data_IF_912933005133
#
_entry.id   IF_912933005133
#
_cell.length_a   1.000
_cell.length_b   1.000
_cell.length_c   1.000
_cell.angle_alpha   90.00
_cell.angle_beta   90.00
_cell.angle_gamma   90.00
#
_symmetry.space_group_name_H-M   'P 1'
#
loop_
_entity.id
_entity.type
_entity.pdbx_description
1 polymer ?
#
# COMPACT_ATOMS: atom_id res chain seq x y z
N UNK A 1 -27.53 -3.24 0.05
CA UNK A 1 -26.12 -2.74 -0.14
C UNK A 1 -26.44 -1.34 -1.21
N UNK A 2 -26.50 -1.58 -2.41
CA UNK A 2 -27.01 -0.66 -3.49
C UNK A 2 -27.77 0.40 -3.12
N UNK A 3 -28.93 -0.22 -1.83
CA UNK A 3 -30.63 1.21 -0.95
C UNK A 3 -29.48 1.90 -0.30
N UNK A 4 -28.63 1.28 0.71
CA UNK A 4 -28.00 2.00 1.36
C UNK A 4 -26.88 3.19 0.89
N UNK A 5 -26.48 2.28 -0.38
CA UNK A 5 -25.24 3.67 -0.90
C UNK A 5 -26.21 5.07 -1.66
N UNK A 6 -27.21 4.85 -2.23
CA UNK A 6 -28.62 5.87 -2.59
C UNK A 6 -28.58 6.88 -1.41
N UNK A 7 -29.40 6.29 -0.04
CA UNK A 7 -29.43 6.99 0.74
C UNK A 7 -28.38 7.78 1.03
N UNK A 8 -26.85 7.41 1.34
CA UNK A 8 -26.11 7.88 1.61
C UNK A 8 -25.77 9.27 0.83
N UNK A 9 -25.62 8.70 -0.66
CA UNK A 9 -25.46 9.87 -2.04
C UNK A 9 -26.49 10.83 -1.70
N UNK A 10 -28.02 11.14 -1.15
CA UNK A 10 -29.17 11.79 -0.90
C UNK A 10 -28.54 12.65 0.22
N UNK A 11 -28.17 11.95 1.65
CA UNK A 11 -27.83 12.66 2.52
C UNK A 11 -26.43 13.36 2.77
N UNK A 12 -25.55 13.05 1.70
CA UNK A 12 -24.50 13.98 1.20
C UNK A 12 -24.53 14.99 0.35
N UNK A 13 -25.59 15.14 -0.54
CA UNK A 13 -26.12 15.90 -1.50
C UNK A 13 -25.84 17.33 -0.75
N UNK A 14 -26.54 17.27 0.55
CA UNK A 14 -26.71 18.95 1.58
C UNK A 14 -25.64 19.28 1.84
N UNK A 15 -24.28 18.43 1.27
CA UNK A 15 -22.96 18.65 2.23
C UNK A 15 -22.08 17.52 3.33
N UNK A 16 -21.35 17.75 3.54
CA UNK A 16 -19.93 16.87 4.17
C UNK A 16 -21.06 16.42 5.48
N UNK A 17 -21.04 15.29 6.03
CA UNK A 17 -21.27 14.47 6.74
C UNK A 17 -19.93 13.64 7.80
N UNK A 18 -20.98 13.13 9.22
CA UNK A 18 -19.70 12.59 10.09
C UNK A 18 -19.95 10.67 9.55
N UNK A 19 -18.68 10.28 9.70
CA UNK A 19 -18.99 8.76 9.94
C UNK A 19 -20.51 8.07 10.94
N UNK A 20 -20.75 9.07 11.63
CA UNK A 20 -21.81 8.46 12.89
C UNK A 20 -22.69 8.60 11.85
N UNK A 21 -22.84 9.90 11.79
CA UNK A 21 -24.30 10.22 10.92
C UNK A 21 -24.80 9.54 9.72
N UNK A 22 -23.40 9.27 8.75
CA UNK A 22 -23.59 7.71 8.05
C UNK A 22 -23.83 6.62 8.41
N UNK A 23 -23.61 6.40 8.94
CA UNK A 23 -23.37 4.88 10.01
C UNK A 23 -25.78 4.79 10.59
N UNK A 24 -25.74 6.09 11.04
CA UNK A 24 -27.54 5.62 11.16
C UNK A 24 -27.79 5.28 9.99
N UNK A 25 -27.87 6.24 8.86
CA UNK A 25 -28.64 6.46 7.31
C UNK A 25 -28.21 4.58 6.92
N UNK A 26 -27.17 4.74 7.22
CA UNK A 26 -26.52 3.06 6.20
C UNK A 26 -26.72 1.74 7.07
N UNK A 27 -27.29 1.81 7.90
CA UNK A 27 -27.01 0.87 8.98
C UNK A 27 -26.22 0.07 9.56
N UNK A 28 -24.99 0.55 9.66
CA UNK A 28 -23.32 0.67 10.45
C UNK A 28 -22.89 -0.31 9.20
N UNK A 29 -22.72 -0.09 7.79
CA UNK A 29 -21.96 -0.27 6.78
C UNK A 29 -20.89 1.04 6.22
N UNK A 30 -20.69 1.97 7.51
CA UNK A 30 -19.98 3.16 6.69
C UNK A 30 -18.68 2.76 6.13
N UNK A 31 -18.30 1.36 7.21
CA UNK A 31 -16.58 1.09 6.19
C UNK A 31 -16.09 0.54 5.43
N UNK A 32 -17.80 0.11 4.24
CA UNK A 32 -17.53 -0.62 2.66
C UNK A 32 -18.34 0.23 2.34
N UNK A 33 -18.80 1.16 2.86
CA UNK A 33 -19.49 2.57 1.44
C UNK A 33 -18.63 2.99 0.82
N UNK A 34 -17.22 3.02 0.98
CA UNK A 34 -16.20 3.45 -0.14
C UNK A 34 -16.38 2.98 -1.40
N UNK A 35 -16.83 1.72 -1.11
CA UNK A 35 -16.62 0.79 -2.38
C UNK A 35 -17.69 0.54 -3.21
N UNK A 36 -19.06 2.00 -2.56
CA UNK A 36 -20.09 1.87 -3.13
C UNK A 36 -20.48 3.48 -3.56
N UNK A 37 -19.56 4.06 -2.92
CA UNK A 37 -20.12 5.54 -3.00
C UNK A 37 -18.40 6.17 -3.29
N UNK A 38 -17.88 7.34 -3.98
CA UNK A 38 -17.04 8.16 -4.10
C UNK A 38 -16.94 9.12 -3.01
N UNK A 39 -16.30 8.76 -1.93
CA UNK A 39 -15.90 9.46 -0.80
C UNK A 39 -14.95 10.24 -1.03
N UNK A 40 -14.65 11.13 -0.06
CA UNK A 40 -13.72 11.99 0.13
C UNK A 40 -13.63 12.16 1.65
N UNK A 41 -12.47 11.91 2.70
CA UNK A 41 -12.39 13.47 3.54
C UNK A 41 -12.69 14.45 3.54
N UNK A 42 -13.04 14.86 4.11
CA UNK A 42 -13.48 16.75 4.55
C UNK A 42 -12.48 17.25 5.64
N UNK A 43 -11.85 19.22 5.85
CA UNK A 43 -11.52 19.48 6.71
C UNK A 43 -12.87 19.44 7.58
N UNK A 44 -12.41 19.87 8.88
CA UNK A 44 -11.20 20.14 9.66
C UNK A 44 -10.93 18.53 9.83
N UNK A 45 -11.51 17.51 9.42
CA UNK A 45 -11.38 16.22 9.81
C UNK A 45 -9.91 15.73 8.89
N UNK A 46 -8.92 15.19 9.64
CA UNK A 46 -7.71 14.60 9.34
C UNK A 46 -6.82 16.01 9.08
N UNK A 47 -6.89 16.92 9.75
CA UNK A 47 -6.22 17.70 9.97
C UNK A 47 -5.20 17.88 11.44
N UNK A 48 -4.12 18.72 10.97
CA UNK A 48 -3.34 18.55 12.04
C UNK A 48 -3.57 18.56 13.38
N UNK A 49 -4.42 19.78 13.30
CA UNK A 49 -5.20 19.91 14.32
C UNK A 49 -6.41 18.97 14.85
N UNK A 50 -6.97 18.14 14.21
CA UNK A 50 -8.15 17.38 14.11
C UNK A 50 -7.54 16.25 13.39
N UNK A 51 -6.40 14.93 13.86
CA UNK A 51 -6.25 13.90 13.19
C UNK A 51 -7.49 12.94 12.81
N UNK A 52 -8.73 12.85 13.58
CA UNK A 52 -9.71 11.63 13.40
C UNK A 52 -10.05 12.57 11.91
N UNK A 53 -10.19 11.77 11.12
CA UNK A 53 -10.64 12.08 9.82
C UNK A 53 -12.69 11.09 10.04
N UNK A 54 -13.17 11.96 10.40
CA UNK A 54 -14.45 11.77 10.49
C UNK A 54 -15.80 12.43 9.74
N UNK A 55 -15.77 12.94 9.10
CA UNK A 55 -16.13 13.87 7.85
C UNK A 55 -15.61 13.18 6.44
N UNK A 56 -16.61 13.23 6.11
CA UNK A 56 -17.06 12.24 4.30
C UNK A 56 -17.87 13.78 3.68
N UNK A 57 -17.47 13.78 2.58
CA UNK A 57 -18.29 14.66 1.28
C UNK A 57 -18.55 13.40 0.28
N UNK A 58 -19.26 13.72 -1.00
CA UNK A 58 -19.49 13.13 -2.19
C UNK A 58 -17.77 13.59 -2.72
N UNK A 59 -17.32 12.94 -3.84
CA UNK A 59 -15.84 13.30 -4.11
C UNK A 59 -16.67 14.42 -5.51
N UNK A 60 -17.04 13.83 -5.94
CA UNK A 60 -17.58 14.60 -7.35
C UNK A 60 -18.12 16.14 -6.65
N UNK A 61 -18.43 16.41 -5.46
CA UNK A 61 -18.37 17.82 -4.74
C UNK A 61 -17.29 18.34 -4.60
N UNK A 62 -16.48 17.43 -4.23
CA UNK A 62 -14.87 17.92 -3.83
C UNK A 62 -14.16 18.37 -4.86
N UNK A 63 -14.04 17.25 -5.76
CA UNK A 63 -12.67 17.48 -6.86
C UNK A 63 -13.06 17.23 -8.22
N UNK A 64 -14.97 17.50 -8.35
CA UNK A 64 -15.25 17.84 -9.43
C UNK A 64 -15.34 15.75 -10.09
N UNK A 65 -16.48 15.72 -11.24
CA UNK A 65 -16.33 14.83 -12.31
C UNK A 65 -15.42 14.52 -12.76
N UNK A 66 -14.73 13.08 -13.11
CA UNK A 66 -14.45 12.41 -13.47
C UNK A 66 -13.97 12.50 -14.88
N UNK A 67 -13.44 12.74 -15.42
CA UNK A 67 -13.55 13.28 -16.98
C UNK A 67 -12.85 12.31 -18.28
N UNK A 68 -12.03 11.25 -17.47
CA UNK A 68 -11.14 10.47 -17.89
C UNK A 68 -12.40 8.94 -18.47
N UNK A 69 -11.76 8.93 -19.94
CA UNK A 69 -12.38 7.71 -20.03
C UNK A 69 -11.81 6.29 -19.47
N UNK A 70 -12.74 5.10 -19.13
CA UNK A 70 -12.20 3.89 -18.03
C UNK A 70 -10.54 3.17 -18.64
N UNK A 71 -10.33 3.75 -20.46
CA UNK A 71 -9.39 3.48 -21.04
C UNK A 71 -7.63 3.96 -20.49
N UNK A 72 -7.74 5.49 -20.34
CA UNK A 72 -7.37 5.98 -20.05
C UNK A 72 -6.88 6.31 -18.56
N UNK A 73 -7.78 5.66 -17.52
CA UNK A 73 -8.04 5.21 -15.77
C UNK A 73 -7.03 4.43 -16.13
N UNK A 74 -7.09 3.19 -16.66
CA UNK A 74 -6.40 1.83 -16.83
C UNK A 74 -5.04 2.43 -17.11
N UNK A 75 -4.70 3.11 -18.13
CA UNK A 75 -3.39 3.57 -19.13
C UNK A 75 -2.97 4.31 -17.86
N UNK A 76 -3.24 5.49 -17.32
CA UNK A 76 -2.98 6.18 -15.65
C UNK A 76 -2.47 4.76 -14.58
N UNK A 77 -3.27 4.23 -14.13
CA UNK A 77 -2.85 2.92 -13.32
C UNK A 77 -1.95 2.66 -13.36
N UNK A 78 -1.29 2.10 -14.93
CA UNK A 78 -0.24 0.86 -15.05
C UNK A 78 1.19 1.95 -14.75
N UNK A 79 1.04 2.98 -15.12
CA UNK A 79 1.82 4.02 -15.34
C UNK A 79 2.39 4.20 -14.09
N UNK A 80 1.44 4.86 -13.26
CA UNK A 80 1.59 5.00 -11.67
C UNK A 80 2.21 4.17 -10.88
N UNK A 81 1.90 2.72 -11.12
CA UNK A 81 2.23 1.72 -10.49
C UNK A 81 3.67 1.43 -11.47
N UNK A 82 4.15 1.13 -12.49
CA UNK A 82 5.29 0.91 -12.91
C UNK A 82 6.34 1.92 -12.70
N UNK A 83 5.94 3.47 -12.64
CA UNK A 83 6.74 4.40 -11.85
C UNK A 83 7.30 4.18 -10.43
N UNK A 84 6.25 4.06 -9.55
CA UNK A 84 6.40 4.05 -8.07
C UNK A 84 7.16 2.06 -7.84
N UNK A 85 6.69 0.86 -8.70
CA UNK A 85 7.31 -0.32 -8.26
C UNK A 85 7.50 -1.33 -9.24
N UNK A 86 8.17 -0.48 -10.60
CA UNK A 86 8.51 -1.66 -11.21
C UNK A 86 10.04 -1.40 -11.43
N UNK A 87 10.47 -2.87 -12.34
CA UNK A 87 9.61 -3.59 -13.06
C UNK A 87 9.15 -4.68 -12.53
N UNK A 88 7.56 -5.27 -13.03
CA UNK A 88 6.81 -5.95 -12.47
C UNK A 88 5.63 -7.03 -13.28
N UNK A 89 5.09 -7.29 -13.22
CA UNK A 89 3.97 -8.56 -13.66
C UNK A 89 2.78 -8.30 -14.28
N UNK A 90 2.08 -8.43 -15.14
CA UNK A 90 0.62 -8.04 -15.19
C UNK A 90 0.16 -8.61 -13.97
N UNK A 91 0.45 -9.40 -13.56
CA UNK A 91 -0.70 -9.81 -11.94
C UNK A 91 0.02 -9.41 -11.04
N UNK A 92 1.13 -9.02 -10.70
CA UNK A 92 0.90 -7.91 -9.30
C UNK A 92 0.79 -6.17 -9.56
N UNK A 93 0.34 -6.09 -10.77
CA UNK A 93 -0.25 -4.45 -11.32
C UNK A 93 -1.58 -5.02 -11.04
N UNK A 94 -2.27 -5.90 -11.91
CA UNK A 94 -3.55 -6.97 -11.58
C UNK A 94 -3.94 -6.92 -9.71
N UNK A 95 -3.21 -7.40 -8.88
CA UNK A 95 -3.05 -7.75 -7.46
C UNK A 95 -3.49 -6.39 -7.08
N UNK A 96 -2.40 -5.70 -7.41
CA UNK A 96 -2.20 -4.32 -6.26
C UNK A 96 -3.83 -3.71 -6.77
N UNK A 97 -3.81 -3.38 -7.95
CA UNK A 97 -5.05 -2.40 -8.32
C UNK A 97 -6.46 -3.08 -7.75
N UNK A 98 -6.97 -4.58 -7.77
CA UNK A 98 -7.84 -5.15 -7.82
C UNK A 98 -8.56 -5.28 -9.05
N UNK A 99 -7.78 -5.80 -9.82
CA UNK A 99 -7.84 -5.34 -11.66
C UNK A 99 -8.01 -7.12 -12.01
N UNK A 100 -8.43 -7.64 -13.19
CA UNK A 100 -8.20 -8.32 -14.18
C UNK A 100 -6.55 -7.76 -14.65
N UNK A 101 -6.30 -9.26 -14.80
CA UNK A 101 -4.57 -9.28 -15.49
C UNK A 101 -4.94 -8.76 -17.02
N UNK A 102 -5.98 -9.17 -17.55
CA UNK A 102 -6.70 -8.55 -18.78
C UNK A 102 -6.95 -7.24 -18.96
N UNK A 103 -7.19 -6.47 -18.03
CA UNK A 103 -7.32 -4.91 -17.55
C UNK A 103 -6.49 -4.37 -17.23
N UNK A 104 -5.29 -5.19 -16.46
CA UNK A 104 -3.96 -4.40 -17.02
C UNK A 104 -3.39 -4.43 -17.93
N UNK A 105 -3.20 -5.01 -18.22
CA UNK A 105 -2.47 -5.21 -20.06
C UNK A 105 -3.03 -4.19 -20.66
N UNK A 106 -4.14 -4.70 -21.31
CA UNK A 106 -5.45 -3.33 -21.54
C UNK A 106 -4.97 -1.46 -21.28
N UNK A 107 -4.51 -1.66 -20.09
CA UNK A 107 -3.87 -0.34 -19.59
C UNK A 107 -2.58 -0.28 -20.29
N UNK A 108 -1.78 -1.06 -20.60
CA UNK A 108 -0.71 -1.08 -20.93
C UNK A 108 -0.33 -0.59 -22.49
N UNK A 109 -1.50 -1.34 -22.87
CA UNK A 109 -1.40 -0.85 -24.63
C UNK A 109 -1.32 0.42 -24.95
N UNK A 110 -1.61 1.42 -24.18
CA UNK A 110 -1.18 2.82 -24.45
C UNK A 110 0.17 3.45 -24.15
N UNK A 111 1.28 2.33 -23.24
CA UNK A 111 2.64 2.86 -22.86
C UNK A 111 3.51 2.27 -24.00
N UNK A 112 4.25 2.75 -24.13
CA UNK A 112 5.88 2.33 -24.51
C UNK A 112 6.74 1.77 -23.39
N UNK A 113 6.60 -0.02 -23.45
CA UNK A 113 7.18 -0.36 -22.09
C UNK A 113 8.52 -1.10 -23.09
N UNK A 114 9.14 -1.15 -21.96
CA UNK A 114 10.65 -2.18 -21.79
C UNK A 114 10.69 -3.58 -20.85
N UNK A 115 10.91 -4.75 -21.77
CA UNK A 115 10.68 -5.83 -20.70
C UNK A 115 11.86 -6.22 -20.42
N UNK A 116 11.66 -6.92 -19.21
CA UNK A 116 12.44 -7.87 -18.69
C UNK A 116 12.49 -9.14 -17.98
N UNK A 117 13.32 -10.19 -17.48
CA UNK A 117 13.27 -11.21 -17.06
C UNK A 117 13.78 -11.46 -15.82
N UNK A 118 12.74 -11.68 -14.59
CA UNK A 118 13.75 -12.17 -13.61
C UNK A 118 14.28 -13.47 -13.31
N UNK A 119 15.22 -14.08 -12.27
CA UNK A 119 16.05 -15.34 -12.39
C UNK A 119 14.84 -16.36 -12.36
N UNK A 120 13.93 -16.00 -12.06
CA UNK A 120 12.81 -17.63 -12.65
C UNK A 120 12.10 -17.54 -14.36
N UNK A 121 12.84 -16.67 -14.81
CA UNK A 121 12.28 -16.54 -16.33
C UNK A 121 11.24 -15.64 -16.43
N UNK A 122 10.58 -15.24 -15.82
CA UNK A 122 8.95 -14.46 -15.48
C UNK A 122 9.40 -13.18 -15.86
N UNK A 123 8.56 -12.93 -16.95
CA UNK A 123 8.37 -11.87 -18.22
C UNK A 123 8.07 -10.63 -17.12
N UNK A 124 8.47 -9.06 -17.39
CA UNK A 124 8.13 -8.17 -16.44
C UNK A 124 8.17 -6.81 -17.75
N UNK A 125 7.45 -5.73 -16.93
CA UNK A 125 7.49 -5.13 -17.31
C UNK A 125 8.05 -3.90 -16.85
N UNK A 126 8.29 -2.57 -17.40
CA UNK A 126 8.75 -1.66 -16.82
C UNK A 126 8.60 -0.21 -17.41
N UNK A 127 8.57 0.53 -17.27
CA UNK A 127 8.65 2.06 -18.21
C UNK A 127 10.03 2.16 -18.70
N UNK A 128 10.20 2.85 -20.29
CA UNK A 128 11.27 2.71 -20.28
C UNK A 128 13.15 3.50 -19.45
N UNK A 129 12.46 4.56 -18.90
CA UNK A 129 13.40 5.77 -18.28
C UNK A 129 12.92 5.28 -17.01
N UNK A 130 12.70 4.07 -16.38
CA UNK A 130 12.56 3.88 -15.00
C UNK A 130 14.05 3.47 -13.98
N UNK A 131 14.52 4.33 -13.49
CA UNK A 131 15.89 4.39 -12.70
C UNK A 131 15.98 2.67 -12.25
N UNK A 132 17.12 2.26 -13.16
CA UNK A 132 17.50 0.62 -12.78
C UNK A 132 18.96 0.93 -11.91
N UNK A 133 18.62 0.79 -10.41
CA UNK A 133 20.20 0.86 -9.62
C UNK A 133 21.05 -0.28 -10.02
N UNK A 134 22.37 0.51 -9.76
CA UNK A 134 23.16 -0.84 -10.08
C UNK A 134 23.29 -1.98 -9.38
N UNK A 135 23.43 -2.90 -9.35
CA UNK A 135 23.70 -4.20 -8.96
C UNK A 135 24.22 -4.33 -7.14
N UNK A 136 25.16 -3.11 -7.20
CA UNK A 136 26.23 -3.54 -6.22
C UNK A 136 25.44 -2.18 -5.26
N UNK A 137 24.66 -1.64 -5.67
CA UNK A 137 23.83 -0.42 -4.59
C UNK A 137 23.37 -1.23 -3.27
N UNK A 138 24.18 -0.50 -1.88
CA UNK A 138 24.04 -0.72 -0.79
C UNK A 138 22.48 -1.04 -0.25
N UNK A 139 22.21 -2.15 0.18
CA UNK A 139 20.67 -2.06 1.03
C UNK A 139 20.79 -2.10 2.26
N UNK A 140 20.84 -1.08 2.76
CA UNK A 140 20.76 -0.87 4.51
C UNK A 140 19.59 -1.17 4.84
N UNK A 141 19.45 -1.69 6.25
CA UNK A 141 18.67 -1.86 7.26
C UNK A 141 17.89 -1.14 7.10
N UNK A 142 16.34 -1.11 7.15
CA UNK A 142 15.47 -0.72 6.84
C UNK A 142 14.10 -1.06 7.97
N UNK A 143 13.94 -0.48 8.95
CA UNK A 143 12.22 -0.35 9.77
C UNK A 143 10.95 -0.27 8.85
N UNK A 144 10.22 -1.17 8.62
CA UNK A 144 9.11 -1.01 7.93
C UNK A 144 7.89 -1.16 8.84
N UNK A 145 6.70 -0.27 8.63
CA UNK A 145 5.66 -0.47 9.60
C UNK A 145 4.72 -0.84 9.32
N UNK A 146 3.77 -1.62 10.00
CA UNK A 146 2.36 -2.45 9.89
C UNK A 146 1.88 -2.01 8.18
N UNK A 147 1.65 -2.97 7.49
CA UNK A 147 1.36 -2.42 6.11
C UNK A 147 2.35 -2.09 4.81
N UNK A 148 3.39 -1.73 5.81
CA UNK A 148 4.22 -1.22 4.70
C UNK A 148 4.08 -1.45 2.89
N UNK A 149 4.02 -0.78 1.82
CA UNK A 149 3.90 -1.07 0.79
C UNK A 149 4.48 -1.56 -0.30
N UNK A 150 5.80 -1.89 0.22
CA UNK A 150 6.79 -2.74 -0.01
C UNK A 150 6.91 -3.89 -0.19
N UNK A 151 5.50 -4.63 1.37
CA UNK A 151 5.39 -6.12 1.24
C UNK A 151 4.13 -6.28 0.85
N UNK A 152 2.80 -5.08 -0.01
CA UNK A 152 1.82 -5.43 -0.35
C UNK A 152 1.74 -4.82 -2.19
N UNK A 153 2.69 -4.42 -2.66
CA UNK A 153 2.72 -3.55 -3.80
C UNK A 153 2.98 -4.56 -4.90
N UNK A 154 3.63 -6.30 -5.00
CA UNK A 154 3.66 -6.81 -5.70
C UNK A 154 2.61 -8.52 -5.19
N UNK A 155 2.22 -8.86 -5.71
CA UNK A 155 1.36 -10.50 -5.64
C UNK A 155 2.10 -11.19 -5.01
N UNK A 156 3.39 -11.25 -5.25
CA UNK A 156 4.48 -12.51 -4.54
C UNK A 156 5.72 -12.01 -4.83
N UNK A 157 6.49 -11.44 -3.79
CA UNK A 157 7.81 -11.26 -4.74
C UNK A 157 8.85 -11.85 -3.39
N UNK A 158 9.20 -12.73 -3.31
CA UNK A 158 9.91 -13.87 -2.19
C UNK A 158 11.45 -13.35 -2.07
N UNK A 159 11.85 -12.53 -2.97
CA UNK A 159 13.17 -11.76 -2.39
C UNK A 159 13.09 -10.75 -1.77
N UNK A 160 11.96 -10.22 -1.77
CA UNK A 160 12.08 -9.19 -0.40
C UNK A 160 11.25 -10.08 0.61
N UNK A 161 10.04 -11.01 0.67
CA UNK A 161 9.46 -11.36 1.74
C UNK A 161 9.87 -13.13 1.64
N UNK A 162 10.59 -13.55 2.03
CA UNK A 162 10.77 -15.07 2.15
C UNK A 162 9.41 -15.50 2.35
N UNK A 163 9.11 -16.83 1.52
CA UNK A 163 7.59 -17.50 1.64
C UNK A 163 7.73 -18.29 3.27
N UNK A 164 8.95 -18.86 3.78
CA UNK A 164 8.69 -19.06 5.22
C UNK A 164 8.99 -18.43 6.26
N UNK A 165 8.96 -16.94 6.37
CA UNK A 165 8.66 -15.87 6.94
C UNK A 165 7.41 -15.17 6.94
N UNK A 166 6.64 -15.09 5.31
CA UNK A 166 5.57 -14.92 5.17
C UNK A 166 4.43 -15.20 6.71
N UNK A 167 3.60 -16.27 7.07
CA UNK A 167 3.29 -16.58 8.01
C UNK A 167 3.77 -15.49 9.44
N UNK A 168 4.68 -15.31 9.84
CA UNK A 168 4.62 -14.66 10.70
C UNK A 168 4.60 -13.08 10.44
N UNK A 169 4.65 -12.83 9.24
CA UNK A 169 4.49 -11.25 9.05
C UNK A 169 3.20 -11.13 9.04
N UNK A 170 2.28 -12.41 8.53
CA UNK A 170 0.90 -11.89 7.75
C UNK A 170 -0.16 -12.88 8.57
N UNK A 171 -1.15 -12.29 9.74
CA UNK A 171 -2.08 -13.18 10.41
C UNK A 171 -3.16 -13.65 9.43
N UNK A 172 -2.97 -14.53 9.13
CA UNK A 172 -4.58 -15.44 8.39
C UNK A 172 -6.04 -15.23 9.39
N UNK A 173 -5.88 -15.14 10.91
CA UNK A 173 -6.96 -15.04 11.77
C UNK A 173 -7.03 -13.84 11.95
N UNK A 174 -6.62 -12.82 11.51
CA UNK A 174 -6.87 -11.17 11.65
C UNK A 174 -6.13 -11.14 10.41
N UNK A 175 -6.66 -9.70 10.04
CA UNK A 175 -6.11 -8.95 8.86
C UNK A 175 -5.24 -7.93 9.57
N UNK A 176 -4.13 -8.68 9.82
CA UNK A 176 -2.82 -7.92 10.38
C UNK A 176 -1.52 -7.90 10.10
N UNK A 177 -1.05 -7.14 9.99
CA UNK A 177 0.60 -7.48 10.22
C UNK A 177 1.24 -6.89 10.95
N UNK A 178 2.66 -7.19 10.73
CA UNK A 178 3.23 -6.95 11.88
C UNK A 178 4.27 -5.41 11.22
N UNK A 179 5.40 -4.91 12.28
CA UNK A 179 5.84 -4.22 11.49
C UNK A 179 7.46 -5.06 11.51
N UNK A 180 8.19 -4.78 10.50
CA UNK A 180 9.21 -6.01 9.92
C UNK A 180 10.60 -5.09 9.66
N UNK A 181 11.65 -5.22 10.06
CA UNK A 181 12.46 -4.65 9.50
C UNK A 181 13.70 -5.61 8.35
N UNK A 182 14.05 -4.84 7.44
CA UNK A 182 14.82 -5.77 6.19
C UNK A 182 16.26 -5.44 6.16
N UNK A 183 17.35 -6.61 6.18
CA UNK A 183 18.57 -6.64 5.95
C UNK A 183 18.70 -7.19 4.47
N UNK A 184 19.44 -6.44 4.27
CA UNK A 184 20.06 -6.72 2.29
C UNK A 184 18.53 -6.49 1.39
N UNK A 185 17.84 -5.78 1.81
CA UNK A 185 16.83 -5.48 1.16
C UNK A 185 15.77 -6.73 1.29
N UNK A 186 15.84 -7.71 2.57
CA UNK A 186 14.98 -9.05 2.37
C UNK A 186 14.49 -8.86 4.11
N UNK A 187 13.54 -8.99 4.09
CA UNK A 187 12.49 -9.17 5.76
C UNK A 187 13.44 -10.56 6.72
N UNK A 188 14.00 -9.83 7.77
CA UNK A 188 14.48 -10.37 8.38
C UNK A 188 14.12 -10.43 9.57
N UNK A 189 13.14 -9.77 10.40
CA UNK A 189 12.52 -9.98 11.50
C UNK A 189 11.75 -9.06 11.56
N UNK A 190 10.59 -9.43 12.70
CA UNK A 190 9.50 -8.34 13.49
C UNK A 190 10.29 -7.22 14.18
N UNK A 191 9.53 -6.20 14.44
CA UNK A 191 9.77 -4.83 15.43
C UNK A 191 8.57 -4.61 16.18
N UNK A 192 8.40 -4.32 17.32
CA UNK A 192 7.47 -3.45 18.09
C UNK A 192 8.03 -2.82 19.09
N UNK A 193 7.15 -1.57 18.70
CA UNK A 193 7.32 -0.52 20.30
C UNK A 193 6.69 -0.79 21.29
N UNK A 194 7.44 -0.97 22.78
CA UNK A 194 7.04 -1.19 24.19
C UNK A 194 7.55 0.26 24.87
N UNK A 195 6.98 0.90 25.68
CA UNK A 195 7.09 1.78 26.44
C UNK A 195 8.48 2.67 26.11
N UNK A 196 7.92 3.16 24.80
CA UNK A 196 9.35 4.24 24.54
C UNK A 196 10.29 3.12 23.40
N UNK A 197 10.83 1.82 23.85
CA UNK A 197 11.72 0.94 23.53
C UNK A 197 11.35 0.20 21.95
N UNK A 198 12.13 -0.28 21.41
CA UNK A 198 11.90 -1.03 20.13
C UNK A 198 12.06 -2.24 20.60
N UNK A 199 11.27 -2.78 20.73
CA UNK A 199 11.79 -4.88 20.85
C UNK A 199 11.85 -5.34 18.91
N UNK A 200 13.12 -6.60 18.89
CA UNK A 200 13.53 -6.73 18.26
C UNK A 200 13.06 -8.33 18.32
N UNK A 201 12.53 -8.63 17.14
CA UNK A 201 12.25 -10.38 17.18
C UNK A 201 12.82 -10.48 15.59
N UNK A 202 14.22 -10.96 15.28
CA UNK A 202 14.73 -11.84 14.25
C UNK A 202 14.53 -13.26 14.04
N UNK A 203 13.83 -13.50 12.59
CA UNK A 203 13.31 -14.36 12.24
C UNK A 203 14.50 -16.04 12.16
N UNK A 204 15.79 -15.38 11.45
CA UNK A 204 16.90 -16.58 12.17
C UNK A 204 18.02 -15.66 12.52
N UNK A 205 19.40 -16.39 12.79
CA UNK A 205 19.91 -15.45 12.91
C UNK A 205 20.92 -14.74 12.26
N UNK A 206 21.05 -13.61 12.68
CA UNK A 206 21.91 -12.60 11.78
C UNK A 206 23.16 -12.98 12.54
N UNK A 207 24.40 -12.23 11.48
CA UNK A 207 25.51 -11.83 10.89
C UNK A 207 25.98 -11.21 12.32
N UNK A 208 27.49 -11.24 12.65
CA UNK A 208 27.48 -9.73 13.43
C UNK A 208 27.30 -9.07 13.04
N UNK A 209 27.84 -8.84 11.47
CA UNK A 209 27.83 -7.19 10.93
C UNK A 209 26.36 -6.81 10.70
N UNK A 210 25.13 -7.89 10.10
CA UNK A 210 23.91 -7.61 10.44
C UNK A 210 23.04 -7.40 11.74
N UNK A 211 23.09 -7.99 12.53
CA UNK A 211 23.13 -7.31 13.98
C UNK A 211 23.36 -5.95 13.90
N UNK A 212 24.63 -5.57 14.32
CA UNK A 212 25.35 -4.25 14.51
C UNK A 212 24.59 -3.18 13.63
N UNK A 213 24.04 -3.84 12.18
CA UNK A 213 23.53 -2.66 11.07
C UNK A 213 22.34 -2.65 12.06
N UNK A 214 21.40 -3.46 12.40
CA UNK A 214 19.93 -3.81 12.64
C UNK A 214 19.59 -2.71 14.30
N UNK A 215 20.88 -3.10 14.82
CA UNK A 215 20.66 -2.06 16.18
C UNK A 215 21.33 -0.62 15.97
N UNK A 216 22.32 -0.05 15.34
CA UNK A 216 22.19 1.11 14.92
C UNK A 216 21.10 1.47 14.19
N UNK A 217 20.01 1.20 13.62
CA UNK A 217 19.05 1.66 12.72
C UNK A 217 18.19 2.02 14.28
N UNK A 218 17.73 0.43 14.83
CA UNK A 218 16.89 0.60 16.35
C UNK A 218 16.94 1.85 17.28
N UNK A 219 18.31 2.39 17.32
CA UNK A 219 18.61 3.51 18.11
C UNK A 219 18.52 4.56 17.47
N UNK A 220 18.65 4.46 16.22
CA UNK A 220 18.12 5.72 15.30
C UNK A 220 16.48 6.30 15.48
N UNK A 221 15.53 4.96 15.18
CA UNK A 221 14.35 4.97 15.18
C UNK A 221 13.93 5.35 16.78
N UNK A 222 14.54 4.86 17.78
CA UNK A 222 14.10 4.91 18.83
C UNK A 222 14.81 7.08 19.40
N UNK A 223 15.70 7.24 18.97
CA UNK A 223 15.97 8.66 19.09
C UNK A 223 14.98 9.60 18.17
N UNK A 224 14.54 9.39 17.09
CA UNK A 224 13.41 9.60 16.05
C UNK A 224 12.30 10.01 17.27
N UNK A 225 11.66 9.02 17.89
CA UNK A 225 10.42 8.60 17.96
C UNK A 225 10.24 9.62 19.79
N UNK A 226 11.87 10.04 20.56
CA UNK A 226 11.70 10.62 21.69
C UNK A 226 11.65 12.30 21.81
#
# INVERSE_FOLDING_TARGET
>A
MVDAAGRIRDALADGPRTVKELGEIGAGFVGSLGLWVDLVRVPPSGTWERRRADRLALAVDWVGAPDATEAEGLTHLVRAYLRAFGPATWRDIASWAGITATDAKRGGEGLTLASYRDEDGRSLVDLPDAPLPDPDTPAPVRFLPHWDANLLVHARRTQVLPERHRPLVFSVRTPFSVGTYLVDGAVAGAWSAKEGRIVLDPFEDLTAGDRRAVEEEREALEAFSA
#
